data_IF_980923676149
#
_entry.id   IF_980923676149
#
_cell.length_a   1.000
_cell.length_b   1.000
_cell.length_c   1.000
_cell.angle_alpha   90.00
_cell.angle_beta   90.00
_cell.angle_gamma   90.00
#
_symmetry.space_group_name_H-M   'P 1'
#
loop_
_entity.id
_entity.type
_entity.pdbx_description
1 polymer ?
#
# COMPACT_ATOMS: atom_id res chain seq x y z
N UNK A 1 -22.84 27.40 -44.98
CA UNK A 1 -23.25 26.72 -43.32
C UNK A 1 -22.18 27.03 -42.92
N UNK A 2 -21.82 28.32 -41.39
CA UNK A 2 -21.34 28.75 -40.82
C UNK A 2 -21.11 27.81 -39.25
N UNK A 3 -20.10 27.06 -39.21
CA UNK A 3 -19.99 25.96 -37.99
C UNK A 3 -19.41 27.14 -36.78
N UNK A 4 -20.62 27.37 -35.98
CA UNK A 4 -20.43 27.87 -34.69
C UNK A 4 -19.93 26.80 -33.23
N UNK A 5 -18.61 27.02 -33.09
CA UNK A 5 -17.92 26.48 -32.26
C UNK A 5 -18.35 26.98 -31.07
N UNK A 6 -18.86 25.99 -30.31
CA UNK A 6 -18.97 26.51 -28.92
C UNK A 6 -18.53 25.71 -27.83
N UNK A 7 -17.64 27.31 -27.67
CA UNK A 7 -16.39 27.16 -26.76
C UNK A 7 -17.01 26.78 -25.20
N UNK A 8 -17.07 25.98 -24.69
CA UNK A 8 -17.47 25.31 -23.13
C UNK A 8 -16.36 25.92 -22.08
N UNK A 9 -16.52 26.92 -21.54
CA UNK A 9 -15.47 27.34 -20.91
C UNK A 9 -15.69 26.56 -19.26
N UNK A 10 -15.07 25.62 -19.27
CA UNK A 10 -15.09 25.09 -17.94
C UNK A 10 -13.99 25.64 -17.02
N UNK A 11 -14.89 26.55 -16.06
CA UNK A 11 -14.49 26.70 -15.48
C UNK A 11 -14.22 25.87 -14.37
N UNK A 12 -12.88 25.84 -14.19
CA UNK A 12 -12.48 24.97 -12.94
C UNK A 12 -12.30 25.70 -11.75
N UNK A 13 -13.39 25.45 -11.08
CA UNK A 13 -13.78 25.77 -9.61
C UNK A 13 -12.29 25.24 -8.92
N UNK A 14 -10.81 25.63 -8.48
CA UNK A 14 -9.94 24.47 -7.96
C UNK A 14 -10.96 24.81 -6.80
N UNK A 15 -11.56 23.01 -6.37
CA UNK A 15 -12.06 22.99 -5.08
C UNK A 15 -11.05 23.22 -4.31
N UNK A 16 -10.67 24.22 -3.37
CA UNK A 16 -9.78 24.32 -2.50
C UNK A 16 -10.22 23.92 -1.27
N UNK A 17 -10.25 22.70 -1.34
CA UNK A 17 -9.66 21.82 0.18
C UNK A 17 -9.01 22.89 1.01
N UNK A 18 -9.81 23.69 1.38
CA UNK A 18 -8.31 23.76 2.98
C UNK A 18 -9.23 23.38 4.06
N UNK A 19 -9.03 22.17 4.75
CA UNK A 19 -9.09 21.61 6.03
C UNK A 19 -9.39 22.59 7.00
N UNK A 20 -10.51 22.97 7.58
CA UNK A 20 -10.23 24.21 8.92
C UNK A 20 -10.55 23.28 10.31
N UNK A 21 -9.03 23.37 10.88
CA UNK A 21 -8.71 22.92 11.77
C UNK A 21 -10.31 22.92 12.52
N UNK A 22 -10.73 23.99 12.69
CA UNK A 22 -11.96 23.90 14.04
C UNK A 22 -13.17 23.22 13.39
N UNK A 23 -13.23 22.77 12.04
CA UNK A 23 -14.26 22.20 11.67
C UNK A 23 -14.18 20.43 12.60
N UNK A 24 -12.54 20.07 11.33
CA UNK A 24 -12.12 19.04 11.98
C UNK A 24 -12.10 18.59 13.39
N UNK A 25 -11.67 19.42 14.23
CA UNK A 25 -11.55 19.45 15.89
C UNK A 25 -13.18 19.03 16.54
N UNK A 26 -13.83 20.20 16.02
CA UNK A 26 -15.69 19.84 16.36
C UNK A 26 -15.87 18.84 15.43
N UNK A 27 -15.60 17.92 14.66
CA UNK A 27 -16.03 16.97 13.75
C UNK A 27 -15.38 15.53 15.13
N UNK A 28 -14.41 15.26 15.43
CA UNK A 28 -13.72 14.39 16.11
C UNK A 28 -14.54 14.92 17.83
N UNK A 29 -14.30 15.48 17.81
CA UNK A 29 -14.90 16.03 19.44
C UNK A 29 -16.65 15.60 19.77
N UNK A 30 -17.61 15.97 19.33
CA UNK A 30 -18.84 15.49 18.64
C UNK A 30 -19.05 14.21 18.64
N UNK A 31 -18.05 13.37 17.45
CA UNK A 31 -18.33 12.07 16.83
C UNK A 31 -17.64 10.90 17.79
N UNK A 32 -17.02 11.28 18.58
CA UNK A 32 -16.22 10.65 19.77
C UNK A 32 -16.78 10.71 21.17
N UNK A 33 -17.33 11.67 21.39
CA UNK A 33 -18.04 12.21 22.57
C UNK A 33 -16.94 12.89 23.70
N UNK A 34 -16.16 13.20 22.87
CA UNK A 34 -14.72 13.92 23.83
C UNK A 34 -14.72 14.31 25.11
N UNK A 35 -14.44 14.48 26.12
CA UNK A 35 -14.16 15.08 27.13
C UNK A 35 -13.88 16.33 27.10
N UNK A 36 -14.39 17.06 27.38
CA UNK A 36 -13.88 18.82 26.75
C UNK A 36 -12.64 18.87 28.05
N UNK A 37 -12.37 17.92 28.76
CA UNK A 37 -11.12 18.21 29.88
C UNK A 37 -10.06 17.69 29.42
N UNK A 38 -10.29 16.42 28.30
CA UNK A 38 -8.94 15.80 27.55
C UNK A 38 -9.13 16.20 25.91
N UNK A 39 -9.62 17.49 25.81
CA UNK A 39 -9.72 17.75 24.21
C UNK A 39 -8.45 18.65 24.03
N UNK A 40 -7.73 18.87 23.35
CA UNK A 40 -6.47 19.88 23.31
C UNK A 40 -7.33 20.67 21.99
N UNK A 41 -7.48 21.96 22.17
CA UNK A 41 -8.26 22.56 21.44
C UNK A 41 -7.46 23.34 20.42
N UNK A 42 -5.68 23.60 20.18
CA UNK A 42 -4.58 23.93 19.31
C UNK A 42 -4.41 22.81 18.38
N UNK A 43 -4.02 23.30 17.13
CA UNK A 43 -3.49 21.97 16.44
C UNK A 43 -1.65 22.00 16.51
N UNK A 44 -1.40 23.42 16.51
CA UNK A 44 0.20 23.60 16.57
C UNK A 44 0.40 23.46 17.54
N UNK A 45 1.50 22.72 17.98
CA UNK A 45 2.16 22.28 19.17
C UNK A 45 3.52 22.63 19.22
N UNK A 46 3.49 24.10 20.27
CA UNK A 46 4.56 25.10 20.40
C UNK A 46 4.75 25.64 22.07
N UNK A 47 5.62 26.17 22.47
CA UNK A 47 5.42 26.94 23.98
C UNK A 47 4.65 27.19 24.87
N UNK A 48 3.42 27.98 23.47
CA UNK A 48 2.36 28.66 23.85
C UNK A 48 0.90 27.69 23.86
N UNK A 49 1.05 27.04 22.47
CA UNK A 49 0.06 25.93 22.94
C UNK A 49 0.04 24.86 23.70
N UNK A 50 0.85 24.11 24.06
CA UNK A 50 1.02 23.21 24.37
C UNK A 50 1.00 23.55 26.56
N UNK A 51 0.95 24.49 26.75
CA UNK A 51 0.15 24.82 28.42
C UNK A 51 -1.24 24.20 28.63
N UNK A 52 -2.04 24.27 27.62
CA UNK A 52 -3.10 24.33 27.26
C UNK A 52 -3.23 22.16 27.26
N UNK A 53 -1.74 21.93 26.96
CA UNK A 53 -2.34 20.15 27.12
C UNK A 53 -3.24 19.67 28.03
N UNK A 54 -3.79 18.81 27.90
CA UNK A 54 -4.29 17.66 29.00
C UNK A 54 -3.68 16.79 29.85
N UNK A 55 -2.68 17.30 30.43
CA UNK A 55 -1.65 16.59 31.07
C UNK A 55 -2.03 15.29 32.09
N UNK A 56 -3.45 14.94 32.28
CA UNK A 56 -4.22 13.97 33.77
C UNK A 56 -4.53 12.99 32.66
N UNK A 57 -4.63 13.25 31.20
CA UNK A 57 -5.86 12.32 30.53
C UNK A 57 -4.48 11.08 29.97
N UNK A 58 -5.64 10.02 29.80
CA UNK A 58 -4.83 9.02 29.20
C UNK A 58 -5.39 8.99 28.05
N UNK A 59 -6.71 9.03 27.14
CA UNK A 59 -7.03 9.42 26.00
C UNK A 59 -7.53 10.79 26.06
N UNK A 60 -6.72 11.21 24.61
CA UNK A 60 -6.71 12.73 24.37
C UNK A 60 -7.43 13.01 22.94
N UNK A 61 -8.57 13.63 22.97
CA UNK A 61 -8.85 14.31 21.64
C UNK A 61 -8.52 15.28 20.85
N UNK A 62 -7.62 15.32 19.95
CA UNK A 62 -6.78 16.31 19.48
C UNK A 62 -5.97 15.98 17.85
N UNK A 63 -5.70 17.56 17.02
CA UNK A 63 -5.10 17.04 15.84
C UNK A 63 -3.87 17.74 16.28
N UNK A 64 -2.86 16.82 16.81
CA UNK A 64 -1.03 17.40 16.97
C UNK A 64 -0.69 17.65 15.36
N UNK A 65 -0.23 18.90 15.36
CA UNK A 65 0.85 19.12 14.39
C UNK A 65 1.71 19.92 14.97
N UNK A 66 3.16 18.93 14.41
CA UNK A 66 4.63 19.27 14.86
C UNK A 66 5.08 19.94 13.23
N UNK A 67 5.70 21.09 13.34
CA UNK A 67 6.02 21.36 12.11
C UNK A 67 7.19 22.78 12.36
N UNK A 68 7.89 23.66 11.60
CA UNK A 68 8.23 24.44 11.71
C UNK A 68 8.21 25.81 13.17
N UNK A 69 7.35 25.60 13.69
CA UNK A 69 6.82 26.73 14.27
C UNK A 69 6.94 26.07 15.93
N UNK A 70 7.21 24.36 15.81
CA UNK A 70 7.46 23.88 17.31
C UNK A 70 8.81 24.25 17.75
N UNK A 71 8.96 24.61 19.03
CA UNK A 71 10.11 25.57 19.35
C UNK A 71 9.92 24.56 20.56
N UNK A 72 9.70 23.35 20.57
CA UNK A 72 9.67 22.60 22.18
C UNK A 72 11.01 21.06 21.69
N UNK A 73 11.66 21.27 22.51
CA UNK A 73 13.16 19.90 23.03
C UNK A 73 12.25 19.00 23.20
N UNK A 74 12.33 17.34 22.43
CA UNK A 74 11.89 16.27 22.22
C UNK A 74 11.60 15.95 23.81
N UNK A 75 12.73 15.93 24.94
CA UNK A 75 12.77 15.76 26.12
C UNK A 75 11.42 16.97 26.76
N UNK A 76 10.87 18.03 26.35
CA UNK A 76 9.70 18.75 26.80
C UNK A 76 8.32 17.70 26.79
N UNK A 77 8.57 17.61 24.89
CA UNK A 77 7.25 17.22 24.68
C UNK A 77 7.00 15.66 25.17
N UNK A 78 8.00 14.60 25.31
CA UNK A 78 7.65 13.32 26.64
C UNK A 78 7.40 14.00 27.72
N UNK A 79 7.82 15.00 28.24
CA UNK A 79 7.45 15.00 30.00
C UNK A 79 5.50 15.64 29.54
N UNK A 80 5.49 16.22 28.92
CA UNK A 80 4.08 16.53 28.41
C UNK A 80 3.28 15.44 28.05
N UNK A 81 3.50 14.70 27.14
CA UNK A 81 2.65 13.58 26.61
C UNK A 81 2.97 11.42 27.48
N UNK A 82 3.28 12.48 28.84
CA UNK A 82 3.82 11.04 29.70
C UNK A 82 2.39 10.63 30.11
N UNK A 83 1.76 11.51 30.08
CA UNK A 83 -0.10 10.26 30.66
C UNK A 83 -0.49 9.84 29.35
N UNK A 84 -0.79 10.61 28.12
CA UNK A 84 -1.18 10.04 26.69
C UNK A 84 -0.83 8.93 26.61
N UNK A 85 -1.71 7.64 26.20
CA UNK A 85 -1.64 6.59 25.64
C UNK A 85 -2.71 6.41 24.31
N UNK A 86 -3.66 7.39 24.17
CA UNK A 86 -4.75 7.20 23.01
C UNK A 86 -4.67 8.37 22.75
N UNK A 87 -4.79 8.59 21.45
CA UNK A 87 -4.53 9.70 20.64
C UNK A 87 -5.73 9.71 19.64
N UNK A 88 -6.94 10.48 20.13
CA UNK A 88 -8.37 10.85 19.35
C UNK A 88 -8.47 11.70 17.72
N UNK A 89 -8.19 11.83 17.07
CA UNK A 89 -7.76 12.55 15.94
C UNK A 89 -6.52 12.11 14.75
N UNK A 90 -5.73 13.31 14.63
CA UNK A 90 -4.95 13.75 13.73
C UNK A 90 -3.46 13.43 14.59
N UNK A 91 -2.59 13.30 13.60
CA UNK A 91 -1.27 13.34 14.03
C UNK A 91 -0.45 13.60 12.44
N UNK A 92 0.22 15.11 13.02
CA UNK A 92 0.88 15.58 11.61
C UNK A 92 1.92 15.94 11.70
N UNK A 93 3.17 16.04 11.48
CA UNK A 93 4.25 16.24 11.24
C UNK A 93 5.30 15.93 10.12
N UNK A 94 4.82 17.86 9.71
CA UNK A 94 5.59 18.92 8.61
C UNK A 94 6.01 19.45 8.84
N UNK A 95 6.92 19.89 7.67
CA UNK A 95 8.30 20.99 7.98
C UNK A 95 8.96 21.02 8.92
N UNK A 96 8.76 20.37 9.86
CA UNK A 96 8.98 20.32 11.18
C UNK A 96 11.35 19.89 11.34
N UNK A 97 11.45 20.90 12.60
CA UNK A 97 12.98 20.75 13.10
C UNK A 97 12.97 19.35 13.88
N UNK A 98 12.28 18.15 13.83
CA UNK A 98 12.33 17.27 15.06
C UNK A 98 12.95 16.18 14.19
N UNK A 99 13.68 15.33 15.24
CA UNK A 99 14.55 14.86 14.85
C UNK A 99 14.05 12.87 15.24
N UNK A 100 13.44 12.87 15.89
CA UNK A 100 12.71 11.64 16.67
C UNK A 100 11.14 11.57 17.22
N UNK A 101 10.18 10.73 16.53
CA UNK A 101 8.81 10.46 17.34
C UNK A 101 9.36 9.41 18.73
N UNK A 102 10.06 9.60 19.43
CA UNK A 102 10.25 8.70 20.75
C UNK A 102 9.86 9.71 21.82
N UNK A 103 8.82 10.45 21.50
CA UNK A 103 8.19 11.54 23.00
C UNK A 103 7.42 11.06 22.61
N UNK A 104 6.38 10.29 22.32
CA UNK A 104 5.10 9.53 22.79
C UNK A 104 5.71 8.40 23.29
N UNK A 105 4.65 7.91 24.58
CA UNK A 105 4.73 6.90 25.53
C UNK A 105 3.76 5.38 25.50
N UNK A 106 4.48 4.96 25.49
CA UNK A 106 3.30 3.04 25.23
C UNK A 106 3.15 2.54 26.57
N UNK A 107 1.72 2.33 26.31
CA UNK A 107 1.25 0.57 27.64
C UNK A 107 2.02 -0.10 27.92
N UNK A 108 2.58 0.22 28.81
CA UNK A 108 3.71 -0.97 29.73
C UNK A 108 3.10 -1.81 29.23
N UNK A 109 2.18 -2.24 29.68
CA UNK A 109 1.55 -3.39 29.17
C UNK A 109 1.47 -4.39 28.34
N UNK A 110 1.14 -3.50 26.79
CA UNK A 110 1.12 -4.22 25.70
C UNK A 110 2.17 -3.81 25.06
N UNK A 111 2.91 -3.10 25.34
CA UNK A 111 4.10 -1.59 24.54
C UNK A 111 3.63 -1.38 23.26
N UNK A 112 2.09 -0.91 23.77
CA UNK A 112 1.25 -0.26 22.17
C UNK A 112 1.07 1.29 22.98
N UNK A 113 0.35 2.02 21.49
CA UNK A 113 0.11 3.19 21.63
C UNK A 113 -0.73 3.55 20.91
N UNK A 114 -2.36 3.84 21.02
CA UNK A 114 -3.24 3.60 20.90
C UNK A 114 -3.48 5.09 19.73
N UNK A 115 -3.89 5.14 18.01
CA UNK A 115 -4.26 5.99 17.43
C UNK A 115 -6.25 5.60 16.80
N UNK A 116 -6.24 6.38 17.19
CA UNK A 116 -8.21 6.75 16.86
C UNK A 116 -8.35 7.58 15.79
N UNK A 117 -7.95 7.43 14.48
CA UNK A 117 -8.24 8.93 13.42
C UNK A 117 -9.82 8.75 12.59
N UNK A 118 -10.48 7.78 12.68
CA UNK A 118 -12.10 7.59 12.35
C UNK A 118 -12.61 8.41 12.87
N UNK A 119 -13.54 9.12 12.30
CA UNK A 119 -14.88 9.92 12.25
C UNK A 119 -15.84 9.50 11.84
N UNK A 120 -17.02 9.81 12.62
CA UNK A 120 -18.50 9.19 11.95
C UNK A 120 -19.22 10.51 11.47
N UNK A 121 -19.05 11.29 10.74
CA UNK A 121 -20.27 12.34 9.44
C UNK A 121 -20.69 11.49 8.68
N UNK A 122 -21.80 11.84 8.25
CA UNK A 122 -22.24 11.77 6.84
C UNK A 122 -21.80 12.75 5.96
N UNK A 123 -21.48 12.86 4.69
CA UNK A 123 -21.30 13.89 3.55
C UNK A 123 -20.26 14.64 3.93
N UNK A 124 -19.29 15.18 4.53
CA UNK A 124 -17.73 15.62 4.08
C UNK A 124 -16.57 14.60 4.52
N UNK A 125 -15.74 15.04 3.34
CA UNK A 125 -14.55 14.01 3.26
C UNK A 125 -13.75 15.13 4.18
N UNK A 126 -12.66 15.09 5.53
CA UNK A 126 -12.03 15.02 6.53
C UNK A 126 -10.92 14.09 6.56
N UNK A 127 -9.81 15.14 5.68
CA UNK A 127 -7.96 14.03 5.92
C UNK A 127 -7.75 14.10 7.54
N UNK A 128 -8.54 13.29 8.01
CA UNK A 128 -7.66 13.62 9.72
C UNK A 128 -7.31 12.31 9.48
N UNK A 129 -5.86 11.68 9.97
CA UNK A 129 -5.00 10.91 9.94
C UNK A 129 -3.73 10.81 10.20
N UNK A 130 -2.40 9.83 9.83
CA UNK A 130 -1.26 9.96 10.27
C UNK A 130 -0.60 10.81 8.46
N UNK A 131 0.01 11.96 8.63
CA UNK A 131 0.84 12.79 7.88
C UNK A 131 2.59 13.16 8.51
N UNK A 132 3.17 12.44 7.86
CA UNK A 132 4.55 12.83 7.74
C UNK A 132 5.51 13.12 6.59
N UNK A 133 5.39 14.79 6.51
CA UNK A 133 5.23 15.25 4.64
C UNK A 133 6.72 16.12 5.36
N UNK A 134 7.49 16.00 4.37
CA UNK A 134 8.85 17.07 4.07
C UNK A 134 9.47 17.53 5.11
N UNK A 135 10.05 16.57 5.94
CA UNK A 135 10.74 16.57 7.40
C UNK A 135 12.15 15.94 6.91
N UNK A 136 13.01 17.21 6.54
CA UNK A 136 14.63 16.93 6.15
C UNK A 136 15.37 16.80 7.38
N UNK A 137 14.68 16.75 8.69
CA UNK A 137 15.60 16.27 10.03
C UNK A 137 15.35 14.96 10.21
N UNK A 138 14.02 14.55 10.24
CA UNK A 138 13.74 13.43 10.74
C UNK A 138 13.76 12.13 10.59
N UNK A 139 14.38 11.38 11.14
CA UNK A 139 15.32 10.46 11.06
C UNK A 139 14.58 9.18 11.78
N UNK A 140 14.30 9.00 12.95
CA UNK A 140 13.60 8.27 14.24
C UNK A 140 12.09 8.47 13.99
N UNK A 141 11.38 7.19 13.60
CA UNK A 141 9.97 6.76 13.80
C UNK A 141 9.76 5.98 14.51
N UNK A 142 10.33 5.15 15.28
CA UNK A 142 10.40 3.55 15.27
C UNK A 142 9.26 3.50 16.01
N UNK A 143 8.74 4.50 17.13
CA UNK A 143 7.48 4.29 18.06
C UNK A 143 6.32 4.21 16.90
N UNK A 144 5.76 4.42 15.46
CA UNK A 144 5.10 3.87 15.11
C UNK A 144 4.91 2.45 14.76
N UNK A 145 6.02 1.65 15.09
CA UNK A 145 5.57 0.18 15.14
C UNK A 145 5.03 0.18 16.27
N UNK A 146 4.51 0.21 17.25
CA UNK A 146 3.80 0.28 18.30
C UNK A 146 2.85 0.82 18.61
N UNK A 147 2.10 1.58 17.38
CA UNK A 147 1.06 2.25 17.32
C UNK A 147 -0.57 1.57 16.72
N UNK A 148 -1.43 1.08 17.62
CA UNK A 148 -2.54 0.41 17.65
C UNK A 148 -3.39 1.28 16.52
N UNK A 149 -3.56 1.34 15.37
CA UNK A 149 -4.08 1.91 14.44
C UNK A 149 -5.66 1.42 14.95
N UNK A 150 -6.82 2.05 15.41
CA UNK A 150 -7.89 2.08 15.71
C UNK A 150 -9.00 2.07 14.68
N UNK A 151 -9.88 1.64 14.25
CA UNK A 151 -10.84 2.17 13.39
C UNK A 151 -12.32 1.26 13.68
N UNK A 152 -13.31 2.17 14.00
CA UNK A 152 -14.52 1.65 14.51
C UNK A 152 -15.39 1.49 13.09
N UNK A 153 -16.55 -0.24 13.72
CA UNK A 153 -17.04 -0.44 12.05
C UNK A 153 -18.14 0.65 12.00
N UNK A 154 -18.42 1.61 12.36
CA UNK A 154 -19.77 2.43 11.82
C UNK A 154 -18.96 3.76 11.16
N UNK A 155 -17.54 4.47 11.31
CA UNK A 155 -16.87 5.21 10.68
C UNK A 155 -17.30 5.56 9.59
N UNK A 156 -17.01 6.92 8.71
CA UNK A 156 -17.60 7.24 7.99
C UNK A 156 -16.64 7.38 6.73
N UNK A 157 -15.34 7.48 7.30
CA UNK A 157 -13.90 8.21 6.78
C UNK A 157 -13.19 7.44 6.96
N UNK A 158 -11.85 7.62 6.36
CA UNK A 158 -10.66 7.19 5.46
C UNK A 158 -9.51 7.97 6.84
N UNK A 159 -8.60 6.72 7.31
CA UNK A 159 -7.71 7.28 8.25
C UNK A 159 -6.59 7.37 7.48
N UNK A 160 -6.19 8.44 6.12
CA UNK A 160 -5.39 8.49 5.55
C UNK A 160 -3.84 8.20 6.14
N UNK A 161 -2.89 8.10 6.02
CA UNK A 161 -1.62 7.18 6.12
C UNK A 161 -0.43 7.48 5.13
N UNK A 162 0.14 8.75 5.30
CA UNK A 162 0.89 9.73 4.13
C UNK A 162 2.32 9.67 4.98
N UNK A 163 3.43 9.15 4.44
CA UNK A 163 4.90 9.48 4.71
C UNK A 163 5.46 9.84 3.51
N UNK A 164 5.77 11.25 3.37
CA UNK A 164 6.03 11.49 2.07
C UNK A 164 7.88 12.64 2.25
N UNK A 165 8.15 12.59 1.20
CA UNK A 165 9.34 13.58 1.28
C UNK A 165 10.12 14.11 2.25
N UNK A 166 10.34 12.81 3.00
CA UNK A 166 11.01 12.80 4.40
C UNK A 166 12.91 11.94 3.95
N UNK A 167 13.92 13.12 3.67
CA UNK A 167 14.88 12.97 3.04
C UNK A 167 16.17 12.30 4.16
N UNK A 168 15.96 12.14 4.92
CA UNK A 168 16.72 11.61 6.34
C UNK A 168 16.05 10.36 7.28
N UNK A 169 14.84 10.06 6.80
CA UNK A 169 13.85 9.13 7.38
C UNK A 169 15.12 7.64 7.15
N UNK A 170 15.50 7.09 7.75
CA UNK A 170 16.28 5.96 7.77
C UNK A 170 17.59 5.88 7.23
N UNK A 171 18.73 7.35 8.43
CA UNK A 171 19.99 7.42 7.44
C UNK A 171 20.83 7.29 8.47
N UNK A 172 20.54 6.84 9.68
CA UNK A 172 21.29 6.19 10.65
C UNK A 172 22.11 4.73 10.51
N UNK A 173 23.24 4.29 9.63
CA UNK A 173 24.22 3.26 10.09
C UNK A 173 24.38 2.79 11.59
N UNK A 174 24.12 3.40 12.33
CA UNK A 174 25.09 2.64 13.44
C UNK A 174 23.77 2.71 15.05
N UNK A 175 22.54 2.08 14.42
CA UNK A 175 22.03 1.58 15.65
C UNK A 175 21.26 0.26 15.03
N UNK A 176 20.99 -0.81 15.92
CA UNK A 176 20.29 -1.92 15.45
C UNK A 176 19.42 -2.09 14.79
N UNK A 177 18.80 -0.69 14.01
CA UNK A 177 17.72 -0.10 13.29
C UNK A 177 18.14 -0.90 12.05
N UNK A 178 19.25 -1.62 11.69
CA UNK A 178 19.10 -2.07 10.17
C UNK A 178 17.89 -3.49 9.63
N UNK A 179 16.79 -3.17 10.38
CA UNK A 179 15.76 -4.08 10.68
C UNK A 179 14.31 -3.08 10.65
N UNK A 180 14.18 -2.18 9.45
CA UNK A 180 13.10 -1.48 9.35
C UNK A 180 11.49 -1.87 9.40
N UNK A 181 11.16 -2.74 10.17
CA UNK A 181 9.48 -2.64 10.40
C UNK A 181 8.87 -1.92 11.33
N UNK A 182 9.36 -0.68 10.78
CA UNK A 182 8.17 0.31 11.43
C UNK A 182 6.63 -0.15 11.77
N UNK A 183 6.35 -0.53 10.82
CA UNK A 183 4.74 -1.03 10.87
C UNK A 183 4.47 -2.42 11.24
N UNK A 184 5.54 -3.09 11.68
CA UNK A 184 5.75 -4.39 12.40
C UNK A 184 4.78 -4.61 12.99
N UNK A 185 4.29 -3.97 14.24
CA UNK A 185 2.82 -4.03 15.00
C UNK A 185 1.54 -3.64 14.15
N UNK A 186 1.43 -2.92 13.59
CA UNK A 186 0.51 -2.69 12.61
C UNK A 186 -0.54 -3.78 12.21
N UNK A 187 -1.55 -4.33 12.92
CA UNK A 187 -2.24 -5.42 12.73
C UNK A 187 -2.80 -4.79 11.51
N UNK A 188 -3.73 -4.30 11.18
CA UNK A 188 -4.70 -3.89 10.44
C UNK A 188 -4.65 -2.31 9.85
N UNK A 189 -5.30 -2.48 8.66
CA UNK A 189 -5.71 -1.08 8.00
C UNK A 189 -6.69 -1.23 7.62
N UNK A 190 -7.93 0.06 7.82
CA UNK A 190 -9.56 0.00 7.29
C UNK A 190 -9.71 1.12 6.23
N UNK A 191 -10.07 1.42 5.07
CA UNK A 191 -10.73 2.02 4.32
C UNK A 191 -11.95 2.30 4.15
N UNK A 192 -12.53 3.08 3.52
CA UNK A 192 -13.82 3.25 3.07
C UNK A 192 -14.16 3.85 2.14
N UNK A 193 -13.68 3.04 0.83
CA UNK A 193 -13.59 3.47 -0.51
C UNK A 193 -14.86 3.19 -1.03
N UNK A 194 -15.45 1.66 -1.15
CA UNK A 194 -16.47 1.07 -1.25
C UNK A 194 -15.87 0.92 -2.84
N UNK A 195 -16.99 1.01 -3.74
CA UNK A 195 -16.97 -0.10 -5.86
C UNK A 195 -15.77 1.14 -6.14
N UNK A 196 -16.06 2.82 -5.85
CA UNK A 196 -15.97 4.07 -6.89
C UNK A 196 -14.91 4.55 -6.48
N UNK A 197 -14.55 4.69 -4.95
CA UNK A 197 -13.44 5.77 -4.89
C UNK A 197 -12.16 5.07 -5.00
N UNK A 198 -10.99 6.10 -5.28
CA UNK A 198 -9.82 5.48 -5.75
C UNK A 198 -8.56 6.17 -5.33
N UNK A 199 -8.99 6.52 -4.07
CA UNK A 199 -8.07 7.43 -3.16
C UNK A 199 -7.00 6.34 -2.49
N UNK A 200 -5.59 6.86 -2.94
CA UNK A 200 -4.43 5.71 -1.81
C UNK A 200 -4.46 5.88 -0.38
N UNK A 201 -4.66 4.57 0.35
CA UNK A 201 -5.18 4.43 2.16
C UNK A 201 -3.56 5.08 2.29
N UNK A 202 -2.41 3.98 1.78
CA UNK A 202 -0.69 4.46 2.16
C UNK A 202 -0.27 4.52 0.81
N UNK A 203 0.11 6.10 1.36
CA UNK A 203 0.86 6.49 0.63
C UNK A 203 2.35 7.06 0.77
N UNK A 204 3.30 6.24 0.27
CA UNK A 204 4.35 6.18 0.51
C UNK A 204 5.56 6.54 -0.88
N UNK A 205 5.92 7.91 -0.58
CA UNK A 205 6.71 8.09 -2.03
C UNK A 205 7.78 9.38 -1.26
N UNK A 206 8.93 9.52 -2.39
CA UNK A 206 10.19 10.43 -2.20
C UNK A 206 10.66 10.30 -0.84
N UNK A 207 10.54 9.07 0.33
CA UNK A 207 11.52 8.38 1.31
C UNK A 207 12.86 7.55 0.32
N UNK A 208 13.67 8.22 -0.12
CA UNK A 208 14.69 7.86 -0.98
C UNK A 208 15.74 7.05 0.43
N UNK A 209 15.57 6.89 1.23
CA UNK A 209 16.84 6.19 2.31
C UNK A 209 15.74 4.95 2.86
N UNK A 210 14.67 4.86 2.36
CA UNK A 210 13.77 3.60 2.97
C UNK A 210 13.90 2.58 2.20
N UNK A 211 14.41 1.36 2.88
CA UNK A 211 14.62 0.38 2.28
C UNK A 211 13.72 -0.70 2.54
N UNK A 212 12.68 -0.99 3.19
CA UNK A 212 12.11 -1.91 3.82
C UNK A 212 10.41 -1.26 4.44
N UNK A 213 9.05 -2.11 4.23
CA UNK A 213 8.24 -1.71 4.75
C UNK A 213 8.35 -2.52 6.02
N UNK A 214 8.59 -3.53 5.77
CA UNK A 214 8.15 -4.50 7.62
C UNK A 214 6.81 -4.15 8.09
N UNK A 215 5.91 -5.12 7.23
CA UNK A 215 4.59 -5.08 7.06
C UNK A 215 4.29 -6.62 8.43
N UNK A 216 5.29 -7.16 9.32
CA UNK A 216 5.26 -8.62 9.47
C UNK A 216 3.89 -9.08 10.35
N UNK A 217 3.38 -8.29 10.87
CA UNK A 217 2.00 -9.04 11.69
C UNK A 217 0.78 -8.10 11.26
N UNK A 218 1.12 -7.22 9.99
CA UNK A 218 -0.34 -7.05 9.04
C UNK A 218 -0.84 -8.09 8.54
N UNK A 219 -2.03 -8.02 9.55
CA UNK A 219 -3.43 -9.35 9.19
C UNK A 219 -4.03 -8.92 8.14
N UNK A 220 -4.54 -7.69 8.43
CA UNK A 220 -5.95 -7.38 7.37
C UNK A 220 -5.59 -5.90 7.12
N UNK A 221 -5.94 -5.68 5.58
CA UNK A 221 -6.28 -4.48 5.14
C UNK A 221 -7.89 -4.33 4.50
N UNK A 222 -8.50 -3.95 5.02
CA UNK A 222 -10.04 -3.84 4.56
C UNK A 222 -10.84 -2.77 4.17
N UNK A 223 -11.31 -3.09 3.35
CA UNK A 223 -12.50 -1.66 2.33
C UNK A 223 -13.59 -2.12 3.33
N UNK A 224 -14.19 -1.33 4.29
CA UNK A 224 -15.63 -1.52 5.18
C UNK A 224 -16.71 -1.66 4.21
N UNK A 225 -16.51 -1.24 3.04
CA UNK A 225 -17.48 -0.85 1.87
C UNK A 225 -17.20 -2.21 1.24
N UNK A 226 -16.25 -2.97 0.59
CA UNK A 226 -15.90 -4.49 0.10
C UNK A 226 -15.09 -3.84 -1.09
N UNK A 227 -14.74 -2.11 -1.03
CA UNK A 227 -14.24 -2.27 -1.83
C UNK A 227 -12.34 -2.16 -2.31
N UNK A 228 -12.06 -1.67 -3.60
CA UNK A 228 -10.37 -2.15 -3.58
C UNK A 228 -9.96 -1.28 -2.65
N UNK A 229 -8.69 -1.69 -2.42
CA UNK A 229 -7.52 -1.22 -1.40
C UNK A 229 -6.21 -0.28 -2.06
N UNK A 230 -6.21 1.02 -2.34
CA UNK A 230 -4.88 1.33 -3.10
C UNK A 230 -4.02 1.86 -2.18
N UNK A 231 -2.86 1.32 -2.34
CA UNK A 231 -1.52 1.84 -2.37
C UNK A 231 -0.36 2.33 -3.17
N UNK A 232 0.52 3.08 -2.79
CA UNK A 232 1.40 3.86 -3.82
C UNK A 232 2.89 3.88 -2.82
N UNK A 233 3.43 3.43 -3.89
CA UNK A 233 5.14 3.36 -3.40
C UNK A 233 6.25 3.47 -4.33
N UNK A 234 6.45 4.92 -4.30
CA UNK A 234 6.85 5.63 -5.55
C UNK A 234 8.22 6.19 -4.84
N UNK A 235 9.38 6.47 -6.16
CA UNK A 235 10.48 6.88 -5.78
C UNK A 235 11.34 6.84 -3.85
N UNK A 236 11.54 5.76 -3.62
CA UNK A 236 12.12 5.07 -2.59
C UNK A 236 13.34 4.53 -2.77
N UNK A 237 14.42 3.77 -1.95
CA UNK A 237 15.56 3.70 -1.83
C UNK A 237 16.07 3.06 -2.95
N UNK A 238 16.89 2.87 -4.11
CA UNK A 238 16.51 2.12 -5.27
C UNK A 238 17.15 0.40 -4.65
N UNK A 239 17.55 -0.03 -3.38
CA UNK A 239 17.54 -1.26 -2.78
C UNK A 239 16.08 -2.05 -2.17
N UNK A 240 15.13 -0.61 -2.10
CA UNK A 240 13.94 -1.15 -1.65
C UNK A 240 13.46 -2.41 -1.92
N UNK A 241 13.11 -3.00 -0.99
CA UNK A 241 12.39 -4.34 -1.21
C UNK A 241 11.04 -5.14 -0.90
N UNK A 242 10.71 -5.72 -1.06
CA UNK A 242 9.00 -6.36 -0.25
C UNK A 242 9.47 -7.41 -0.25
N UNK A 243 8.98 -8.57 0.72
CA UNK A 243 9.28 -10.01 0.95
C UNK A 243 7.49 -10.84 0.37
N UNK A 244 8.09 -12.25 0.07
CA UNK A 244 7.53 -12.91 -0.58
C UNK A 244 6.03 -12.96 0.19
N UNK A 245 6.08 -13.15 1.62
CA UNK A 245 4.93 -12.94 2.58
C UNK A 245 4.44 -11.54 2.64
N UNK A 246 4.61 -10.73 2.37
CA UNK A 246 4.25 -8.87 1.54
C UNK A 246 3.73 -9.06 0.49
N UNK A 247 4.07 -9.43 -0.17
CA UNK A 247 3.28 -9.49 -1.92
C UNK A 247 2.04 -10.86 -1.53
N UNK A 248 2.10 -12.26 -1.17
CA UNK A 248 1.01 -12.63 -0.90
C UNK A 248 0.43 -11.77 0.00
N UNK A 249 0.01 -11.22 0.75
CA UNK A 249 -0.51 -10.66 1.47
C UNK A 249 -1.48 -9.31 0.79
N UNK A 250 -0.67 -8.68 0.28
CA UNK A 250 -1.65 -8.03 -0.87
C UNK A 250 -2.45 -8.76 -1.97
N UNK A 251 -1.95 -9.58 -2.08
CA UNK A 251 -2.65 -10.66 -3.31
C UNK A 251 -3.98 -10.97 -2.34
N UNK A 252 -4.05 -11.42 -1.07
CA UNK A 252 -4.95 -12.21 -0.39
C UNK A 252 -5.75 -10.73 -0.04
N UNK A 253 -5.14 -9.46 0.56
CA UNK A 253 -6.18 -8.24 0.57
C UNK A 253 -6.95 -7.97 -0.84
N UNK A 254 -6.24 -8.14 -1.97
CA UNK A 254 -6.83 -7.53 -2.99
C UNK A 254 -6.35 -6.22 -3.34
N UNK A 255 -4.85 -5.95 -2.79
CA UNK A 255 -4.33 -4.37 -3.18
C UNK A 255 -4.10 -4.00 -4.52
N UNK A 256 -4.57 -2.30 -4.85
CA UNK A 256 -4.20 -2.42 -5.82
C UNK A 256 -3.44 -1.53 -5.94
N UNK A 257 -2.13 -0.70 -6.89
CA UNK A 257 -1.11 0.01 -6.85
C UNK A 257 -1.09 1.24 -7.98
N UNK A 258 -1.17 1.91 -7.20
CA UNK A 258 -0.44 2.98 -8.08
C UNK A 258 0.29 3.47 -9.01
N UNK A 259 1.75 3.01 -7.89
CA UNK A 259 3.01 2.51 -8.24
C UNK A 259 3.52 1.49 -7.73
N UNK A 260 4.37 0.54 -7.58
CA UNK A 260 4.73 -0.07 -7.14
C UNK A 260 6.23 -0.68 -7.32
N UNK A 261 7.29 0.60 -6.66
CA UNK A 261 8.49 0.96 -7.11
C UNK A 261 9.51 -0.06 -6.16
N UNK A 262 9.12 -1.29 -6.26
CA UNK A 262 10.00 -2.01 -5.15
C UNK A 262 10.68 -3.30 -5.93
N UNK A 263 11.89 -4.03 -5.06
CA UNK A 263 12.46 -5.57 -5.91
C UNK A 263 12.21 -6.60 -4.81
N UNK A 264 12.09 -7.66 -5.41
CA UNK A 264 12.01 -8.68 -4.19
C UNK A 264 12.87 -8.64 -2.92
N UNK A 265 12.56 -9.00 -1.58
CA UNK A 265 13.92 -8.97 -0.99
C UNK A 265 14.67 -10.37 -1.47
N UNK A 266 15.59 -11.04 -0.69
CA UNK A 266 16.74 -11.34 -1.00
C UNK A 266 15.93 -12.90 0.61
N UNK A 267 16.09 -13.58 -1.00
CA UNK A 267 15.13 -15.13 0.01
C UNK A 267 15.86 -16.19 -0.10
N UNK A 268 16.18 -17.15 1.52
CA UNK A 268 17.21 -18.27 0.99
C UNK A 268 15.90 -19.37 1.34
N UNK A 269 14.87 -19.35 1.92
CA UNK A 269 13.99 -20.07 2.41
C UNK A 269 13.13 -20.88 0.75
N UNK A 270 13.68 -22.32 0.76
CA UNK A 270 12.91 -23.27 -0.21
C UNK A 270 11.64 -23.55 0.00
N UNK A 271 10.72 -22.74 1.26
CA UNK A 271 9.62 -22.53 1.09
C UNK A 271 9.12 -20.95 1.91
N UNK A 272 8.04 -20.72 1.70
CA UNK A 272 7.20 -19.74 2.12
C UNK A 272 5.77 -20.58 2.55
N UNK A 273 5.29 -19.82 3.59
CA UNK A 273 3.71 -20.62 3.98
C UNK A 273 3.70 -22.41 4.19
N UNK A 274 4.69 -23.13 4.03
CA UNK A 274 4.83 -24.41 3.59
C UNK A 274 5.13 -24.71 2.20
N UNK A 275 4.22 -24.13 1.29
CA UNK A 275 4.34 -24.13 0.07
C UNK A 275 5.98 -23.93 -0.83
N UNK A 276 6.24 -24.94 -1.42
CA UNK A 276 7.78 -24.98 -2.23
C UNK A 276 7.75 -23.78 -3.16
N UNK A 277 8.57 -23.18 -2.73
CA UNK A 277 9.20 -21.93 -3.90
C UNK A 277 10.73 -22.90 -4.33
N UNK A 278 9.95 -22.41 -6.05
CA UNK A 278 11.63 -23.34 -6.48
C UNK A 278 11.90 -22.09 -7.82
N UNK A 279 13.57 -21.94 -7.93
CA UNK A 279 13.63 -20.49 -8.95
C UNK A 279 13.97 -21.22 -10.48
N UNK A 280 13.39 -20.13 -11.61
CA UNK A 280 12.98 -21.03 -12.53
C UNK A 280 14.80 -20.11 -13.27
N UNK A 281 15.36 -21.77 -13.72
CA UNK A 281 16.92 -21.27 -14.55
C UNK A 281 15.86 -22.05 -15.90
N UNK A 282 15.68 -23.10 -16.15
CA UNK A 282 14.85 -23.57 -17.48
C UNK A 282 13.87 -24.61 -16.40
N UNK A 283 13.00 -24.90 -17.37
CA UNK A 283 11.47 -25.75 -17.56
C UNK A 283 12.14 -27.31 -17.34
N UNK A 284 13.05 -27.48 -18.37
CA UNK A 284 13.85 -29.00 -18.08
C UNK A 284 14.59 -29.18 -16.59
N UNK A 285 14.76 -28.05 -15.60
CA UNK A 285 15.67 -28.35 -14.54
C UNK A 285 14.48 -28.07 -13.34
N UNK A 286 13.69 -27.42 -13.88
CA UNK A 286 12.50 -27.13 -12.73
C UNK A 286 11.61 -28.43 -11.99
N UNK A 287 11.73 -28.55 -10.89
CA UNK A 287 11.20 -29.50 -9.90
C UNK A 287 9.80 -29.75 -10.73
N UNK A 288 8.93 -30.93 -10.71
CA UNK A 288 7.43 -30.99 -11.02
C UNK A 288 6.45 -30.60 -9.73
N UNK A 289 7.04 -30.87 -8.45
CA UNK A 289 6.25 -30.41 -7.43
C UNK A 289 6.20 -28.91 -6.51
N UNK A 290 6.35 -28.21 -7.74
CA UNK A 290 6.75 -26.57 -7.37
C UNK A 290 5.29 -26.20 -7.51
N UNK A 291 4.90 -25.14 -6.00
CA UNK A 291 3.75 -24.21 -5.62
C UNK A 291 4.07 -22.77 -5.79
N UNK A 292 5.52 -22.60 -5.84
CA UNK A 292 5.53 -20.99 -5.92
C UNK A 292 6.90 -21.00 -7.06
N UNK A 293 6.81 -20.23 -8.05
CA UNK A 293 8.09 -19.92 -8.97
C UNK A 293 8.73 -18.50 -8.56
N UNK A 294 9.75 -18.26 -8.70
CA UNK A 294 10.69 -17.20 -8.11
C UNK A 294 11.60 -17.12 -10.07
N UNK A 295 11.19 -15.97 -10.59
CA UNK A 295 12.09 -15.56 -11.99
C UNK A 295 11.09 -15.56 -12.98
N UNK A 296 11.85 -15.16 -14.35
CA UNK A 296 10.86 -15.35 -15.51
C UNK A 296 10.42 -16.44 -16.06
N UNK A 297 9.24 -16.39 -16.58
CA UNK A 297 8.43 -17.94 -16.98
C UNK A 297 8.48 -17.42 -18.54
N UNK A 298 9.50 -18.27 -19.20
CA UNK A 298 9.01 -18.08 -20.89
C UNK A 298 8.87 -19.08 -21.37
N UNK A 299 7.99 -19.19 -22.04
CA UNK A 299 7.34 -21.03 -22.74
C UNK A 299 7.56 -19.98 -24.47
N UNK A 300 8.28 -20.95 -25.09
CA UNK A 300 8.23 -20.78 -26.53
C UNK A 300 7.97 -22.34 -27.42
N UNK A 301 8.90 -22.38 -28.77
CA UNK A 301 8.62 -23.62 -29.32
C UNK A 301 9.09 -25.01 -28.97
N UNK A 302 10.10 -24.86 -27.58
CA UNK A 302 11.31 -25.91 -27.21
C UNK A 302 10.96 -26.62 -26.01
N UNK A 303 9.62 -25.80 -25.29
CA UNK A 303 9.43 -26.02 -23.68
C UNK A 303 8.49 -27.48 -23.74
N UNK A 304 7.79 -27.70 -24.92
CA UNK A 304 6.22 -27.91 -24.61
C UNK A 304 6.23 -29.37 -23.57
N UNK A 305 7.68 -29.99 -23.72
CA UNK A 305 7.28 -31.36 -23.25
C UNK A 305 7.39 -31.29 -21.47
N UNK A 306 7.80 -29.89 -20.89
CA UNK A 306 7.67 -29.75 -19.73
C UNK A 306 6.71 -28.85 -18.77
N UNK A 307 5.83 -28.88 -19.70
CA UNK A 307 5.10 -27.83 -19.41
C UNK A 307 4.07 -28.49 -18.31
N UNK A 308 3.86 -29.63 -18.09
CA UNK A 308 3.40 -30.60 -17.01
C UNK A 308 3.45 -30.24 -15.99
N UNK A 309 5.17 -29.57 -15.73
CA UNK A 309 5.46 -29.13 -14.05
C UNK A 309 4.77 -27.90 -13.76
N UNK A 310 4.19 -26.96 -14.65
CA UNK A 310 3.04 -25.70 -14.43
C UNK A 310 1.96 -26.02 -14.01
N UNK A 311 1.14 -27.47 -13.62
CA UNK A 311 0.08 -27.86 -13.38
C UNK A 311 -0.42 -27.24 -12.10
N UNK A 312 1.07 -27.13 -10.98
CA UNK A 312 0.97 -26.94 -9.61
C UNK A 312 0.90 -25.80 -8.96
N UNK A 313 1.27 -25.32 -10.31
CA UNK A 313 2.01 -23.73 -9.80
C UNK A 313 1.22 -22.99 -9.43
N UNK A 314 0.91 -22.18 -8.24
CA UNK A 314 -0.14 -21.03 -7.39
C UNK A 314 0.41 -19.66 -7.77
N UNK A 315 1.68 -19.87 -7.54
CA UNK A 315 2.13 -18.26 -7.75
C UNK A 315 3.52 -18.23 -8.43
N UNK A 316 3.35 -16.93 -9.29
CA UNK A 316 4.80 -16.62 -9.73
C UNK A 316 5.66 -15.52 -9.77
N UNK A 317 6.18 -15.14 -8.97
CA UNK A 317 6.95 -13.85 -8.54
C UNK A 317 7.60 -13.34 -9.78
N UNK A 318 7.51 -12.99 -10.90
CA UNK A 318 8.42 -12.42 -11.93
C UNK A 318 7.67 -12.03 -13.48
N UNK A 319 7.78 -12.30 -14.72
CA UNK A 319 7.07 -12.14 -15.73
C UNK A 319 6.75 -13.44 -16.04
N UNK A 320 5.42 -13.65 -16.90
CA UNK A 320 4.83 -14.99 -18.08
C UNK A 320 5.20 -14.27 -19.35
N UNK A 321 5.99 -15.02 -20.14
CA UNK A 321 6.11 -14.70 -21.26
C UNK A 321 5.85 -15.85 -22.47
N UNK A 322 4.78 -15.85 -23.12
CA UNK A 322 4.39 -17.12 -24.02
C UNK A 322 4.71 -16.65 -25.71
N UNK A 323 5.46 -16.91 -26.04
CA UNK A 323 5.76 -16.62 -27.52
C UNK A 323 6.30 -17.56 -28.45
N UNK A 324 5.98 -17.43 -29.80
CA UNK A 324 6.65 -18.57 -30.95
C UNK A 324 5.67 -19.50 -30.53
N UNK A 325 5.26 -20.58 -30.03
CA UNK A 325 4.66 -21.27 -29.37
C UNK A 325 3.66 -22.18 -30.46
N UNK A 326 4.11 -23.57 -30.36
CA UNK A 326 2.54 -24.37 -30.97
C UNK A 326 1.73 -24.97 -30.52
N UNK A 327 1.83 -24.32 -29.28
CA UNK A 327 0.30 -25.27 -28.38
C UNK A 327 -1.27 -24.27 -29.05
N UNK A 328 -2.50 -25.06 -28.90
CA UNK A 328 -3.58 -24.22 -29.46
C UNK A 328 -4.05 -23.84 -27.79
N UNK A 329 -3.63 -23.77 -26.79
CA UNK A 329 -4.08 -23.48 -25.12
C UNK A 329 -2.86 -23.72 -23.83
N UNK A 330 -3.26 -23.03 -23.13
CA UNK A 330 -2.65 -23.11 -21.61
C UNK A 330 -3.07 -23.33 -20.86
N UNK A 331 -3.72 -24.60 -20.46
CA UNK A 331 -4.75 -25.12 -19.46
C UNK A 331 -3.95 -25.99 -18.57
N UNK A 332 -2.37 -25.48 -18.82
CA UNK A 332 -1.62 -26.34 -17.90
C UNK A 332 -1.25 -24.82 -16.61
N UNK A 333 -1.77 -23.96 -16.75
CA UNK A 333 -1.85 -22.74 -15.52
C UNK A 333 -3.22 -22.85 -15.00
N UNK A 334 -3.66 -24.15 -14.67
CA UNK A 334 -5.02 -24.14 -14.48
C UNK A 334 -4.69 -23.37 -13.03
N UNK A 335 -4.11 -24.01 -11.97
CA UNK A 335 -3.79 -23.53 -10.61
C UNK A 335 -3.24 -22.08 -10.33
N UNK A 336 -2.52 -21.69 -11.39
CA UNK A 336 -1.93 -20.26 -11.53
C UNK A 336 -2.80 -19.39 -10.95
N UNK A 337 -2.91 -18.34 -9.64
CA UNK A 337 -3.81 -17.71 -8.99
C UNK A 337 -3.09 -16.53 -8.66
N UNK A 338 -2.04 -16.24 -9.12
CA UNK A 338 -1.23 -14.69 -8.67
C UNK A 338 0.00 -14.62 -9.31
N UNK A 339 0.09 -13.23 -10.06
CA UNK A 339 1.54 -13.27 -10.55
C UNK A 339 1.94 -11.71 -10.41
N UNK A 340 3.20 -11.54 -9.38
CA UNK A 340 3.71 -10.49 -8.73
C UNK A 340 5.23 -10.14 -9.73
N UNK A 341 4.72 -8.93 -10.90
CA UNK A 341 5.99 -8.57 -11.44
C UNK A 341 6.59 -7.10 -11.40
N UNK A 342 7.63 -7.45 -10.16
CA UNK A 342 8.28 -5.54 -10.05
C UNK A 342 9.32 -5.55 -11.06
N UNK A 343 9.35 -6.26 -12.35
CA UNK A 343 10.02 -5.49 -13.44
C UNK A 343 9.00 -4.60 -14.18
N UNK A 344 9.81 -3.06 -14.21
CA UNK A 344 9.36 -2.30 -15.00
C UNK A 344 9.72 -2.44 -16.55
N UNK A 345 10.81 -3.11 -17.07
CA UNK A 345 11.22 -3.44 -18.52
C UNK A 345 10.22 -3.97 -19.40
N UNK A 346 9.03 -4.92 -18.97
CA UNK A 346 8.43 -5.67 -19.39
C UNK A 346 6.73 -5.85 -18.73
N UNK A 347 6.09 -6.28 -19.48
CA UNK A 347 4.76 -6.25 -18.86
C UNK A 347 4.82 -8.05 -17.89
N UNK A 348 3.88 -7.82 -17.01
CA UNK A 348 3.74 -9.17 -16.22
C UNK A 348 3.14 -10.07 -17.12
N UNK A 349 2.62 -9.79 -17.93
CA UNK A 349 2.15 -11.12 -18.80
C UNK A 349 2.17 -10.36 -20.69
N UNK A 350 2.96 -11.09 -20.90
CA UNK A 350 2.94 -10.97 -22.27
C UNK A 350 2.53 -11.95 -23.05
N UNK A 351 1.86 -12.17 -24.36
CA UNK A 351 1.52 -13.41 -25.02
C UNK A 351 1.53 -12.86 -26.71
N UNK A 352 2.82 -12.76 -27.64
CA UNK A 352 3.34 -12.67 -28.51
C UNK A 352 3.55 -13.71 -29.95
N UNK A 353 2.72 -13.44 -30.95
CA UNK A 353 3.42 -14.21 -32.34
C UNK A 353 3.50 -15.84 -31.99
N UNK A 354 2.26 -16.18 -31.53
CA UNK A 354 1.61 -17.61 -31.14
C UNK A 354 0.40 -18.04 -32.45
N UNK A 355 1.18 -18.79 -33.99
CA UNK A 355 -0.01 -18.45 -34.65
C UNK A 355 -0.93 -19.72 -34.72
N UNK A 356 -0.50 -20.52 -33.36
CA UNK A 356 -1.37 -21.94 -33.09
C UNK A 356 -2.22 -21.73 -32.05
N UNK A 357 -2.13 -20.81 -31.38
CA UNK A 357 -2.93 -20.42 -29.63
C UNK A 357 -4.65 -20.08 -30.09
N UNK A 358 -5.23 -20.80 -29.59
CA UNK A 358 -6.77 -20.76 -30.10
C UNK A 358 -7.65 -20.10 -28.28
N UNK A 359 -6.70 -20.28 -27.25
CA UNK A 359 -7.28 -20.10 -26.26
C UNK A 359 -6.12 -19.83 -25.11
N UNK A 360 -6.28 -18.61 -24.10
CA UNK A 360 -5.19 -18.29 -23.41
C UNK A 360 -6.54 -18.34 -22.24
N UNK A 361 -6.27 -19.42 -21.54
CA UNK A 361 -7.15 -19.85 -20.19
C UNK A 361 -6.11 -20.11 -18.90
N UNK A 362 -6.45 -19.01 -17.90
CA UNK A 362 -6.08 -18.32 -17.20
C UNK A 362 -6.87 -18.70 -16.03
N UNK A 363 -7.64 -19.65 -15.63
CA UNK A 363 -9.07 -19.69 -14.99
C UNK A 363 -8.88 -19.06 -13.64
N UNK A 364 -7.69 -19.62 -12.75
CA UNK A 364 -7.68 -18.90 -11.80
C UNK A 364 -7.07 -17.65 -11.59
N UNK A 365 -6.39 -17.36 -12.66
CA UNK A 365 -5.82 -15.83 -12.47
C UNK A 365 -7.38 -14.71 -12.97
N UNK A 366 -8.61 -15.34 -12.98
CA UNK A 366 -9.61 -14.63 -13.03
C UNK A 366 -10.38 -13.77 -11.83
N UNK A 367 -11.19 -12.85 -11.62
CA UNK A 367 -12.17 -12.42 -10.61
C UNK A 367 -13.79 -13.03 -10.73
N UNK A 368 -14.03 -13.63 -9.79
CA UNK A 368 -15.48 -13.47 -9.51
C UNK A 368 -16.32 -12.14 -8.56
N UNK A 369 -16.34 -11.18 -9.83
CA UNK A 369 -17.04 -10.17 -9.31
C UNK A 369 -16.84 -8.76 -10.59
N UNK A 370 -18.14 -7.98 -10.86
CA UNK A 370 -18.56 -7.37 -11.59
C UNK A 370 -17.60 -5.72 -11.30
N UNK A 371 -16.58 -5.96 -10.74
CA UNK A 371 -15.50 -5.10 -10.42
C UNK A 371 -13.70 -5.34 -11.03
N UNK A 372 -13.79 -5.37 -12.23
CA UNK A 372 -12.62 -6.21 -12.85
C UNK A 372 -11.51 -5.57 -11.86
N UNK A 373 -10.49 -6.75 -11.19
CA UNK A 373 -9.04 -6.83 -10.98
C UNK A 373 -8.73 -8.10 -10.97
N UNK A 374 -7.64 -8.09 -12.23
CA UNK A 374 -7.05 -9.14 -12.68
C UNK A 374 -5.79 -9.54 -11.21
N UNK A 375 -5.87 -10.44 -10.69
CA UNK A 375 -4.76 -11.38 -9.49
C UNK A 375 -3.47 -10.60 -10.08
N UNK A 376 -2.78 -9.69 -10.83
CA UNK A 376 -1.70 -9.38 -11.12
C UNK A 376 -1.16 -7.88 -10.82
N UNK A 377 -0.26 -8.49 -10.22
CA UNK A 377 0.70 -6.80 -9.57
C UNK A 377 1.95 -6.73 -10.70
N UNK A 378 2.19 -5.37 -11.29
CA UNK A 378 2.55 -5.01 -12.49
C UNK A 378 3.17 -3.63 -12.05
N UNK A 379 4.90 -3.60 -11.93
CA UNK A 379 5.54 -2.41 -12.11
C UNK A 379 5.50 -2.06 -12.95
N UNK A 380 5.00 -2.76 -13.88
CA UNK A 380 4.89 -2.06 -15.72
C UNK A 380 3.56 -1.54 -15.92
N UNK A 381 3.43 -0.15 -16.43
CA UNK A 381 2.29 0.21 -16.93
C UNK A 381 1.08 -0.37 -17.54
N UNK A 382 1.57 -1.09 -18.74
CA UNK A 382 0.68 -2.16 -19.21
C UNK A 382 1.04 -3.68 -18.66
N UNK A 383 0.35 -4.30 -17.59
CA UNK A 383 0.21 -5.36 -17.01
C UNK A 383 0.14 -6.27 -17.69
N UNK A 384 -0.83 -6.28 -18.96
CA UNK A 384 -0.90 -7.19 -19.77
C UNK A 384 -1.04 -7.24 -21.32
N UNK A 385 0.18 -7.77 -22.13
CA UNK A 385 0.48 -7.36 -23.28
C UNK A 385 -0.17 -8.32 -24.40
N UNK A 386 -0.92 -8.22 -25.30
CA UNK A 386 -1.17 -9.37 -25.88
C UNK A 386 -1.12 -9.03 -27.60
N UNK A 387 -0.59 -9.45 -28.35
CA UNK A 387 -0.14 -8.89 -29.80
C UNK A 387 0.02 -9.91 -30.78
N UNK A 388 0.04 -9.72 -32.03
CA UNK A 388 0.43 -10.64 -32.96
C UNK A 388 0.09 -12.03 -32.92
N UNK A 389 -1.25 -12.44 -32.60
CA UNK A 389 -1.74 -13.84 -31.94
C UNK A 389 -2.87 -13.99 -33.06
N UNK A 390 -2.71 -14.22 -34.08
CA UNK A 390 -3.77 -14.39 -35.45
C UNK A 390 -4.91 -15.18 -35.36
N UNK A 391 -5.00 -16.08 -34.89
CA UNK A 391 -6.12 -17.17 -34.19
C UNK A 391 -6.77 -17.34 -32.93
N UNK A 392 -5.98 -16.56 -32.02
CA UNK A 392 -6.45 -16.04 -30.47
C UNK A 392 -7.54 -15.24 -30.52
N UNK A 393 -7.71 -14.57 -31.02
CA UNK A 393 -8.68 -13.37 -31.09
C UNK A 393 -10.26 -13.94 -32.29
N UNK A 394 -9.91 -14.92 -32.97
CA UNK A 394 -11.30 -15.15 -34.44
C UNK A 394 -12.24 -15.88 -33.54
N UNK A 395 -12.60 -15.81 -32.15
CA UNK A 395 -13.80 -16.77 -31.62
C UNK A 395 -13.98 -16.23 -30.53
N UNK A 396 -13.28 -15.08 -29.38
CA UNK A 396 -13.48 -14.77 -28.26
C UNK A 396 -13.60 -13.07 -28.13
N UNK A 397 -14.86 -13.17 -27.66
CA UNK A 397 -14.94 -11.57 -27.49
C UNK A 397 -14.32 -11.01 -26.21
N UNK A 398 -13.89 -11.53 -25.24
CA UNK A 398 -13.14 -11.24 -23.61
C UNK A 398 -12.00 -10.86 -24.23
N UNK A 399 -11.33 -11.23 -24.75
CA UNK A 399 -9.60 -11.47 -25.59
C UNK A 399 -9.69 -9.57 -26.59
N UNK A 400 -10.65 -9.02 -26.51
CA UNK A 400 -10.57 -7.65 -27.41
C UNK A 400 -10.17 -6.57 -26.68
N UNK A 401 -10.31 -6.75 -25.60
CA UNK A 401 -10.39 -5.11 -24.48
C UNK A 401 -8.97 -5.27 -24.34
N UNK A 402 -8.03 -6.41 -24.34
CA UNK A 402 -6.46 -6.18 -24.78
C UNK A 402 -5.73 -6.45 -25.55
N UNK A 403 -6.36 -5.61 -26.45
CA UNK A 403 -5.73 -5.83 -28.03
C UNK A 403 -5.23 -4.06 -28.34
N UNK A 404 -4.12 -4.10 -27.99
CA UNK A 404 -3.72 -2.40 -28.25
C UNK A 404 -3.08 -2.21 -30.00
#
# INVERSE_FOLDING_TARGET
MKYIIFLYLFILFPLKVSSDFSEDLKTIVNTKDCDWKCTFNYSEVTSKTIEYFPRNCEDVCAILTFNSNTDLAESELKRVFKQMHYLIGGLRIENSNITSLSFFTLIKVYDTFNFICDTCKLYHIYLIGLSIVNNSLLEDIAILQNFQFWVTPHSAYECPFQILNNTKLDTTDNTTLKDMSFLKSLKEIRSKHGKINRNVVLNIHDNYEMRRLGLDNLEELYDVLFGPFFINLENLHPEFCLTFEELLLFYEQRVLFNNIHAKYCPESKKKINGQKLCEIRSLDTLDSDCDYLLGDLVIDSYEGRYLYKLFNVIVLFGTLKIQYTKLEGTNFFYNLEYIASLNDSHPAILVRSNKYLKQLKLPNLKVDSPSLTIHVISRHKDAVVIEDNPVLFSSNMECLMYRI
#
